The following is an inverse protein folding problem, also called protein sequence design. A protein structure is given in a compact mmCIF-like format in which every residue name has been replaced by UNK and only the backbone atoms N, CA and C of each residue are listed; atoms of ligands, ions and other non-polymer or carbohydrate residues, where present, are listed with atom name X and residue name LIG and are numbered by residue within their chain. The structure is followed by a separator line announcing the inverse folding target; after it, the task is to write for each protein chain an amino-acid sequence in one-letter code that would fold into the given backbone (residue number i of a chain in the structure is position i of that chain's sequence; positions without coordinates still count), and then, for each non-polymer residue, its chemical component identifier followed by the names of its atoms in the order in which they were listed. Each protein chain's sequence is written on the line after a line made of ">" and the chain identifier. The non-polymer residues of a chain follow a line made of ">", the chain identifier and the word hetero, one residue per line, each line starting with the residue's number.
data_IF_720127264383
#
_entry.id   IF_720127264383
#
_cell.length_a   1.000
_cell.length_b   1.000
_cell.length_c   1.000
_cell.angle_alpha   90.00
_cell.angle_beta   90.00
_cell.angle_gamma   90.00
#
_symmetry.space_group_name_H-M   'P 1'
#
loop_
_entity.id
_entity.type
_entity.pdbx_description
1 polymer ?
#
# COMPACT_ATOMS: atom_id res chain seq x y z
N UNK A 1 5.56 7.24 -0.69
CA UNK A 1 4.39 7.48 -1.68
C UNK A 1 3.50 8.86 -1.49
N UNK A 2 2.77 8.97 -2.50
CA UNK A 2 1.97 10.64 -3.06
C UNK A 2 0.87 10.78 -2.42
N UNK A 3 -0.04 9.55 -1.60
CA UNK A 3 -1.44 9.82 -1.67
C UNK A 3 -2.20 9.57 -1.91
N UNK A 4 -1.95 9.18 -3.49
CA UNK A 4 -3.59 9.37 -4.29
C UNK A 4 -3.64 7.38 -4.19
N UNK A 5 -3.51 6.54 -4.38
CA UNK A 5 -4.41 5.48 -4.11
C UNK A 5 -3.04 4.88 -2.49
N UNK A 6 -4.05 4.04 -1.80
CA UNK A 6 -3.32 3.38 -0.59
C UNK A 6 -2.92 2.21 -1.77
N UNK A 7 -1.56 1.58 -1.37
CA UNK A 7 -0.73 0.65 -2.68
C UNK A 7 -0.72 -0.90 -1.43
N UNK A 8 -1.10 -2.02 -2.36
CA UNK A 8 -0.57 -2.84 -1.32
C UNK A 8 0.75 -3.29 -1.67
N UNK A 9 1.20 -3.61 -0.55
CA UNK A 9 2.68 -4.20 0.17
C UNK A 9 2.46 -5.67 -0.24
N UNK A 10 3.89 -6.79 0.05
CA UNK A 10 3.80 -8.27 -0.34
C UNK A 10 3.63 -8.59 1.00
N UNK A 11 3.84 -7.64 2.15
CA UNK A 11 3.92 -8.30 3.71
C UNK A 11 2.34 -8.68 3.70
N UNK A 12 1.75 -10.24 4.11
CA UNK A 12 1.17 -11.01 4.61
C UNK A 12 0.67 -11.43 5.92
N UNK A 13 -0.50 -11.72 6.58
CA UNK A 13 -0.93 -12.21 7.87
C UNK A 13 -2.21 -12.78 7.42
N UNK A 14 -1.98 -14.25 8.07
CA UNK A 14 -2.88 -15.13 7.01
C UNK A 14 -3.65 -14.51 5.92
N UNK A 15 -5.22 -14.51 6.30
CA UNK A 15 -5.91 -13.88 4.96
C UNK A 15 -5.84 -12.10 4.44
N UNK A 16 -5.25 -11.44 5.64
CA UNK A 16 -4.86 -9.81 5.55
C UNK A 16 -3.29 -9.58 4.59
N UNK A 17 -3.50 -8.44 4.12
CA UNK A 17 -2.04 -7.77 3.62
C UNK A 17 -2.08 -6.39 4.12
N UNK A 18 -0.94 -5.68 4.23
CA UNK A 18 -0.47 -4.74 4.50
C UNK A 18 -0.40 -3.71 3.50
N UNK A 19 -1.77 -2.79 3.41
CA UNK A 19 -1.41 -0.89 2.64
C UNK A 19 -0.80 -0.07 3.44
N UNK A 20 -0.16 0.77 1.86
CA UNK A 20 0.25 2.05 2.75
C UNK A 20 0.49 3.54 1.73
N UNK A 21 0.74 4.58 2.10
CA UNK A 21 0.78 5.68 1.16
C UNK A 21 -0.02 6.58 1.04
N UNK A 22 -1.59 6.07 1.42
CA UNK A 22 -2.57 7.39 1.69
C UNK A 22 -2.96 7.15 0.45
N UNK A 23 -4.46 7.39 0.57
CA UNK A 23 -4.87 7.94 -0.92
C UNK A 23 -5.91 9.26 -0.93
N UNK A 24 -6.69 9.73 -2.13
CA UNK A 24 -7.45 11.00 -1.86
C UNK A 24 -8.95 11.00 -1.67
N UNK A 25 -8.99 9.52 -1.44
CA UNK A 25 -10.20 9.53 -0.82
C UNK A 25 -9.97 9.84 1.05
N UNK A 26 -8.96 10.10 1.78
CA UNK A 26 -8.49 10.14 3.02
C UNK A 26 -7.97 11.50 3.14
N UNK A 27 -8.23 12.47 4.11
CA UNK A 27 -7.09 13.63 4.79
C UNK A 27 -6.37 13.34 5.11
N UNK A 28 -4.76 14.09 5.04
CA UNK A 28 -3.81 14.32 5.16
C UNK A 28 -3.06 13.57 6.79
N UNK A 29 -4.01 13.33 7.47
CA UNK A 29 -3.52 12.58 8.44
C UNK A 29 -3.13 10.65 8.23
N UNK A 30 -3.86 10.58 6.91
CA UNK A 30 -3.83 8.80 6.78
C UNK A 30 -3.12 8.92 6.18
N UNK A 31 -2.46 9.85 5.03
CA UNK A 31 -1.31 9.94 4.33
C UNK A 31 0.31 9.69 5.02
N UNK A 32 0.47 9.42 6.26
CA UNK A 32 1.67 9.25 7.10
C UNK A 32 2.17 7.99 6.97
N UNK A 33 3.52 7.18 7.23
CA UNK A 33 4.36 6.72 7.08
C UNK A 33 3.57 5.58 8.55
N UNK A 34 3.25 6.23 9.01
CA UNK A 34 2.57 5.39 10.51
C UNK A 34 1.16 4.94 10.44
N UNK A 35 0.32 5.09 9.41
CA UNK A 35 -1.14 5.22 8.97
C UNK A 35 -1.17 3.96 8.07
N UNK A 36 -0.33 2.81 8.04
CA UNK A 36 -0.09 1.54 7.36
C UNK A 36 -1.41 0.78 7.96
N UNK A 37 -2.24 -0.23 6.74
CA UNK A 37 -3.51 -0.85 7.57
C UNK A 37 -3.20 -2.35 7.13
N UNK A 38 -3.46 -2.96 7.58
CA UNK A 38 -3.91 -4.23 7.25
C UNK A 38 -5.56 -4.48 6.98
N UNK A 39 -5.71 -5.28 5.67
CA UNK A 39 -6.80 -5.19 5.29
C UNK A 39 -7.07 -6.72 4.70
N UNK A 40 -8.27 -7.52 4.62
CA UNK A 40 -8.56 -8.93 3.83
C UNK A 40 -7.90 -8.45 2.70
N UNK A 41 -7.32 -9.80 2.17
CA UNK A 41 -7.00 -9.37 0.85
C UNK A 41 -7.70 -9.53 -0.26
N UNK A 42 -8.85 -10.17 0.17
CA UNK A 42 -9.98 -10.09 -1.03
C UNK A 42 -10.64 -8.78 -1.19
N UNK A 43 -10.57 -7.76 -0.34
CA UNK A 43 -10.50 -6.31 -0.12
C UNK A 43 -10.65 -5.58 -1.21
N UNK A 44 -11.65 -5.18 -2.29
CA UNK A 44 -11.24 -4.02 -3.42
C UNK A 44 -12.08 -3.07 -3.26
N UNK A 45 -11.48 -2.21 -3.69
CA UNK A 45 -12.16 -0.48 -3.81
C UNK A 45 -11.40 0.27 -4.54
N UNK A 46 -11.90 1.13 -5.10
CA UNK A 46 -11.10 1.77 -5.91
C UNK A 46 -10.01 2.71 -6.29
N UNK A 47 -9.90 3.03 -4.73
CA UNK A 47 -8.28 3.92 -4.14
C UNK A 47 -7.44 2.56 -3.67
N UNK A 48 -7.54 1.87 -3.86
CA UNK A 48 -6.44 1.10 -3.40
C UNK A 48 -6.30 0.33 -4.83
N UNK A 49 -4.53 0.07 -5.29
CA UNK A 49 -3.85 0.06 -5.98
C UNK A 49 -2.23 -0.98 -5.47
N UNK A 50 -1.61 -1.05 -6.51
CA UNK A 50 -0.35 -1.45 -6.58
C UNK A 50 0.81 -0.46 -7.01
N UNK A 51 2.14 -0.83 -6.79
CA UNK A 51 3.46 -0.06 -7.24
C UNK A 51 4.33 -1.59 -7.87
N UNK A 52 4.75 -1.75 -8.25
CA UNK A 52 5.66 -1.99 -9.37
C UNK A 52 7.34 -2.24 -8.51
N UNK A 53 8.05 -3.08 -7.91
CA UNK A 53 9.07 -2.66 -7.28
C UNK A 53 9.91 -4.12 -7.66
N UNK A 54 11.21 -4.04 -8.41
CA UNK A 54 11.72 -4.63 -9.26
C UNK A 54 13.09 -5.06 -8.31
N UNK A 55 13.95 -6.43 -8.40
CA UNK A 55 15.27 -6.37 -7.75
C UNK A 55 16.21 -5.44 -8.68
N UNK A 56 17.04 -4.89 -7.47
CA UNK A 56 18.35 -4.20 -8.20
C UNK A 56 19.07 -5.23 -9.63
N UNK A 57 19.38 -4.78 -10.72
CA UNK A 57 20.26 -5.88 -11.30
C UNK A 57 21.68 -5.24 -10.48
N UNK A 58 22.17 -6.83 -10.39
CA UNK A 58 24.06 -6.40 -9.96
C UNK A 58 24.75 -5.45 -10.76
N UNK A 59 25.81 -4.44 -10.01
CA UNK A 59 26.17 -3.38 -10.44
C UNK A 59 27.67 -4.47 -10.77
N UNK A 60 28.07 -4.61 -12.36
CA UNK A 60 29.21 -5.23 -12.41
C UNK A 60 30.25 -4.32 -12.23
#
# INVERSE_FOLDING_TARGET
>A
MGGNAWEWLADRQGDTALTAGGSWWYGAHQMRAESMQWKPADFSVVYVGFRCIYAALPRG
#
